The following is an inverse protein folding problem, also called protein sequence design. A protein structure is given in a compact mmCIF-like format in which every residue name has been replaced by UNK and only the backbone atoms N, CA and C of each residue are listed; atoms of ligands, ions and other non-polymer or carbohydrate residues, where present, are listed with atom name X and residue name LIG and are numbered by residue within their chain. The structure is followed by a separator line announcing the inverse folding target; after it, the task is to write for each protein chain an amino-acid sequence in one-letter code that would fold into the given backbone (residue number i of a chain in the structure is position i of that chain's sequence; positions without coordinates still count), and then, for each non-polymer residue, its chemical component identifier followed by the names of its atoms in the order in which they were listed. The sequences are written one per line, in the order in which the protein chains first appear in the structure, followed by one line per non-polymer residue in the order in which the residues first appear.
data_IF_073814277686
#
_entry.id   IF_073814277686
#
_cell.length_a   1.000
_cell.length_b   1.000
_cell.length_c   1.000
_cell.angle_alpha   90.00
_cell.angle_beta   90.00
_cell.angle_gamma   90.00
#
_symmetry.space_group_name_H-M   'P 1'
#
loop_
_entity.id
_entity.type
_entity.pdbx_description
1 polymer ?
#
# COMPACT_ATOMS: atom_id res chain seq x y z
N UNK A 1 -12.75 9.42 -13.56
CA UNK A 1 -13.49 9.68 -11.82
C UNK A 1 -12.69 8.50 -10.94
N UNK A 2 -12.88 7.20 -11.59
CA UNK A 2 -11.70 6.12 -10.02
C UNK A 2 -10.84 6.64 -10.18
N UNK A 3 -9.51 7.15 -11.35
CA UNK A 3 -8.18 7.09 -11.41
C UNK A 3 -7.87 8.52 -10.17
N UNK A 4 -8.85 9.76 -10.24
CA UNK A 4 -9.01 10.74 -9.40
C UNK A 4 -9.37 10.36 -7.81
N UNK A 5 -9.94 9.14 -7.34
CA UNK A 5 -10.14 8.60 -5.89
C UNK A 5 -9.27 8.35 -6.15
N UNK A 6 -8.57 6.89 -6.61
CA UNK A 6 -7.47 6.25 -6.36
C UNK A 6 -6.06 7.52 -5.82
N UNK A 7 -5.89 8.69 -6.72
CA UNK A 7 -5.05 9.73 -6.06
C UNK A 7 -5.09 10.23 -4.65
N UNK A 8 -6.43 10.65 -4.84
CA UNK A 8 -6.85 11.04 -3.13
C UNK A 8 -6.92 9.75 -2.29
N UNK A 9 -7.36 8.91 -2.88
CA UNK A 9 -7.54 7.64 -0.87
C UNK A 9 -5.80 7.46 -0.58
N UNK A 10 -5.04 7.00 -2.06
CA UNK A 10 -3.43 7.04 -1.95
C UNK A 10 -2.99 8.25 -1.29
N UNK A 11 -2.98 9.23 -1.46
CA UNK A 11 -2.12 10.84 -1.32
C UNK A 11 -2.76 11.07 -0.11
N UNK A 12 -3.97 10.59 0.15
CA UNK A 12 -4.25 11.16 1.82
C UNK A 12 -3.21 9.90 2.81
N UNK A 13 -3.03 8.84 2.17
CA UNK A 13 -2.75 7.76 3.16
C UNK A 13 -0.89 8.04 3.22
N UNK A 14 -0.46 8.78 2.00
CA UNK A 14 0.67 8.96 2.38
C UNK A 14 1.06 10.24 3.33
N UNK A 15 0.24 11.50 2.86
CA UNK A 15 0.03 12.39 3.60
C UNK A 15 0.11 12.31 5.14
N UNK A 16 -0.76 11.47 5.29
CA UNK A 16 -0.99 11.21 7.05
C UNK A 16 -0.03 10.44 7.44
N UNK A 17 0.78 9.96 6.73
CA UNK A 17 1.96 8.81 7.60
C UNK A 17 3.07 9.86 6.99
N UNK A 18 2.99 10.65 6.80
CA UNK A 18 4.14 11.98 6.64
C UNK A 18 4.34 12.89 7.23
N UNK A 19 3.31 13.35 7.85
CA UNK A 19 2.68 14.29 9.15
C UNK A 19 3.53 13.18 10.42
N UNK A 20 2.90 12.14 10.70
CA UNK A 20 2.50 11.40 11.78
C UNK A 20 4.39 10.93 12.12
N UNK A 21 4.92 11.29 13.73
CA UNK A 21 6.20 10.60 14.03
C UNK A 21 6.73 9.56 13.69
N UNK A 22 5.89 8.58 14.17
CA UNK A 22 6.09 7.36 13.88
C UNK A 22 6.30 6.92 12.86
N UNK A 23 5.71 7.10 11.65
CA UNK A 23 6.15 6.97 10.13
C UNK A 23 7.44 7.32 9.80
N UNK A 24 7.77 8.40 10.16
CA UNK A 24 8.89 9.56 9.93
C UNK A 24 9.83 8.68 10.57
N UNK A 25 9.87 8.52 11.48
CA UNK A 25 10.86 7.52 12.58
C UNK A 25 11.20 6.19 12.09
N UNK A 26 10.75 5.56 11.23
CA UNK A 26 10.66 3.91 10.75
C UNK A 26 10.31 3.34 11.34
N UNK A 27 9.04 3.76 12.71
CA UNK A 27 8.58 3.23 13.52
C UNK A 27 7.13 2.43 13.86
N UNK A 28 6.40 2.80 12.92
CA UNK A 28 5.20 2.46 12.62
C UNK A 28 4.48 1.39 12.54
N UNK A 29 5.29 0.33 11.69
CA UNK A 29 4.55 -1.20 11.87
C UNK A 29 5.10 -1.65 12.81
N UNK A 30 6.19 -1.08 13.80
CA UNK A 30 6.33 -1.90 14.86
C UNK A 30 4.65 -1.64 16.10
N UNK A 31 4.33 -0.10 15.91
CA UNK A 31 3.01 -0.64 16.75
C UNK A 31 1.80 -0.92 16.21
N UNK A 32 1.88 -0.96 14.47
CA UNK A 32 0.53 -1.26 13.45
C UNK A 32 0.69 -2.87 14.33
N UNK A 33 1.69 -3.89 13.93
CA UNK A 33 1.54 -5.40 14.14
C UNK A 33 1.59 -6.01 15.75
N UNK A 34 1.10 -4.89 16.75
CA UNK A 34 1.46 -5.24 18.37
C UNK A 34 -0.44 -4.69 18.48
N UNK A 35 -0.57 -3.78 17.60
CA UNK A 35 -2.34 -3.23 17.56
C UNK A 35 -3.41 -4.77 17.79
N UNK A 36 -4.09 -4.23 18.95
CA UNK A 36 -5.44 -5.58 19.57
C UNK A 36 -6.10 -5.79 18.61
N UNK A 37 -6.39 -4.90 17.67
CA UNK A 37 -7.53 -5.41 16.49
C UNK A 37 -6.96 -5.47 14.78
N UNK A 38 -5.83 -5.26 14.91
CA UNK A 38 -5.26 -4.67 13.44
C UNK A 38 -3.78 -5.46 13.37
N UNK A 39 -3.30 -6.17 14.63
CA UNK A 39 -2.01 -6.67 14.84
C UNK A 39 -1.52 -8.13 13.99
N UNK A 40 -0.57 -8.38 13.78
CA UNK A 40 -0.35 -9.71 13.19
C UNK A 40 -0.61 -10.80 13.35
N UNK A 41 -1.18 -11.22 12.92
CA UNK A 41 -2.03 -13.05 12.70
C UNK A 41 -0.40 -13.99 12.56
N UNK A 42 0.42 -13.29 11.50
CA UNK A 42 1.18 -14.39 10.78
C UNK A 42 2.44 -14.84 11.61
N UNK A 43 2.62 -16.12 11.11
CA UNK A 43 3.88 -16.53 11.87
C UNK A 43 5.36 -15.90 11.84
N UNK A 44 4.95 -15.10 10.49
CA UNK A 44 6.20 -14.35 10.29
C UNK A 44 6.47 -13.11 11.05
N UNK A 45 5.78 -12.84 11.81
CA UNK A 45 5.92 -11.75 13.33
C UNK A 45 7.59 -11.97 13.58
N UNK A 46 8.06 -13.58 13.70
CA UNK A 46 9.40 -13.15 14.48
C UNK A 46 10.40 -12.13 13.71
N UNK A 47 10.33 -13.25 12.70
CA UNK A 47 11.00 -12.27 10.71
C UNK A 47 11.23 -11.08 10.96
N UNK A 48 9.77 -10.01 11.50
CA UNK A 48 9.54 -8.85 10.84
C UNK A 48 10.26 -8.11 12.80
N UNK A 49 10.72 -8.97 13.31
CA UNK A 49 10.80 -7.78 14.17
C UNK A 49 12.53 -7.05 14.55
N UNK A 50 12.97 -7.26 13.57
CA UNK A 50 14.44 -6.60 13.48
C UNK A 50 14.01 -5.36 13.12
N UNK A 51 14.24 -4.49 13.86
CA UNK A 51 14.51 -2.88 13.77
C UNK A 51 14.95 -1.99 12.36
N UNK A 52 15.95 -3.10 11.53
CA UNK A 52 16.19 -2.52 10.10
C UNK A 52 15.17 -3.08 9.38
N UNK A 53 14.41 -4.19 9.58
CA UNK A 53 13.34 -4.78 8.74
C UNK A 53 12.03 -4.09 8.86
N UNK A 54 11.61 -3.40 9.60
CA UNK A 54 10.69 -2.32 10.22
C UNK A 54 10.68 -1.14 9.90
N UNK A 55 11.79 -1.12 9.98
CA UNK A 55 12.26 0.40 8.89
C UNK A 55 12.36 0.62 7.84
N UNK A 56 12.69 -0.56 6.89
CA UNK A 56 12.32 -0.63 5.39
C UNK A 56 10.90 -1.14 5.21
N UNK A 57 10.09 -1.76 5.98
CA UNK A 57 8.63 -1.75 5.35
C UNK A 57 7.87 -0.87 5.62
N UNK A 58 8.27 0.04 6.96
CA UNK A 58 7.68 0.99 6.92
C UNK A 58 7.94 2.25 6.12
N UNK A 59 9.23 2.52 5.97
CA UNK A 59 9.31 3.63 4.37
C UNK A 59 8.56 2.83 2.87
N UNK A 60 8.99 1.91 3.05
CA UNK A 60 8.51 0.85 1.80
C UNK A 60 7.19 1.08 1.57
N UNK A 61 6.20 1.00 2.38
CA UNK A 61 4.83 1.53 2.42
C UNK A 61 4.34 1.90 1.93
N UNK A 62 5.34 3.76 2.49
CA UNK A 62 5.15 4.80 1.49
C UNK A 62 5.44 5.44 0.38
N UNK A 63 6.62 4.33 0.21
CA UNK A 63 7.22 4.71 -1.62
C UNK A 63 6.36 3.93 -2.27
N UNK A 64 5.20 2.94 -2.03
CA UNK A 64 4.54 2.03 -2.90
C UNK A 64 3.44 2.58 -3.02
N UNK A 65 3.30 3.05 -1.80
CA UNK A 65 1.82 4.04 -2.14
C UNK A 65 1.93 5.46 -3.16
N UNK A 66 3.05 6.15 -2.82
CA UNK A 66 3.69 7.05 -3.86
C UNK A 66 3.69 6.95 -5.40
N UNK A 67 3.99 5.76 -5.11
CA UNK A 67 4.11 4.87 -6.43
C UNK A 67 3.25 4.78 -7.10
N UNK A 68 2.18 4.22 -6.44
CA UNK A 68 0.63 3.85 -6.92
C UNK A 68 -0.07 5.15 -7.25
N UNK A 69 0.10 6.37 -6.57
CA UNK A 69 -0.27 7.93 -6.89
C UNK A 69 0.22 8.31 -8.29
N UNK A 70 1.76 8.17 -8.72
CA UNK A 70 1.98 8.62 -9.65
C UNK A 70 2.24 7.96 -10.66
N UNK A 71 2.12 6.56 -10.56
CA UNK A 71 2.00 5.46 -11.78
C UNK A 71 0.34 5.44 -12.59
N UNK A 72 -1.07 5.28 -11.53
CA UNK A 72 -2.15 5.87 -11.79
C UNK A 72 -2.35 6.74 -13.14
N UNK A 73 -1.85 8.35 -12.65
CA UNK A 73 -1.91 8.85 -13.94
C UNK A 73 -1.06 8.99 -15.40
N UNK A 74 -0.73 7.72 -15.31
CA UNK A 74 0.32 7.44 -15.99
C UNK A 74 -0.14 6.99 -17.82
N UNK A 75 0.80 6.57 -18.49
CA UNK A 75 0.74 5.90 -19.57
C UNK A 75 -0.03 4.09 -19.25
N UNK A 76 -0.13 3.07 -20.55
CA UNK A 76 -0.55 1.81 -20.06
C UNK A 76 0.30 1.16 -18.85
N UNK A 77 1.59 0.67 -19.77
CA UNK A 77 2.75 0.73 -18.98
C UNK A 77 2.80 0.68 -17.25
N UNK A 78 2.76 2.65 -17.41
CA UNK A 78 3.04 2.50 -15.61
C UNK A 78 1.30 2.74 -14.86
N UNK A 79 0.73 2.41 -15.37
CA UNK A 79 -0.59 1.52 -14.53
C UNK A 79 -0.37 0.62 -14.47
N UNK A 80 0.00 -0.20 -15.10
CA UNK A 80 0.47 -1.80 -14.99
C UNK A 80 1.40 -1.69 -13.91
N UNK A 81 2.29 -0.90 -13.58
CA UNK A 81 3.45 -0.92 -12.56
C UNK A 81 2.88 -0.26 -11.50
N UNK A 82 1.48 0.33 -11.91
CA UNK A 82 1.12 0.87 -10.13
C UNK A 82 0.28 0.17 -9.53
N UNK A 83 -0.33 -1.05 -10.33
CA UNK A 83 -0.76 -2.32 -9.73
C UNK A 83 -0.23 -3.55 -9.39
N UNK A 84 0.95 -3.67 -9.89
CA UNK A 84 2.18 -4.47 -9.34
C UNK A 84 2.50 -3.52 -7.90
N UNK A 85 2.69 -2.45 -8.01
CA UNK A 85 2.87 -1.90 -6.16
C UNK A 85 1.73 -2.12 -5.63
N UNK A 86 0.33 -2.35 -5.73
CA UNK A 86 -1.04 -2.26 -5.05
C UNK A 86 -0.62 -3.88 -4.75
N UNK A 87 -0.08 -4.72 -5.42
CA UNK A 87 -0.26 -6.40 -5.07
C UNK A 87 0.61 -6.40 -4.15
N UNK A 88 1.88 -5.86 -4.39
CA UNK A 88 3.02 -6.68 -3.23
C UNK A 88 2.08 -5.07 -2.14
N UNK A 89 2.16 -4.10 -1.81
CA UNK A 89 1.62 -3.94 -0.86
C UNK A 89 0.14 -4.24 0.11
N UNK A 90 -0.76 -4.45 -0.79
CA UNK A 90 -2.35 -4.94 -0.49
C UNK A 90 -2.23 -6.67 0.18
N UNK A 91 -0.99 -7.59 -0.88
CA UNK A 91 -0.81 -9.03 -0.87
C UNK A 91 -0.06 -8.85 0.45
N UNK A 92 1.33 -7.87 0.95
CA UNK A 92 1.65 -8.01 2.28
C UNK A 92 1.14 -7.83 3.61
N UNK A 93 -0.09 -6.65 3.39
CA UNK A 93 -1.00 -6.21 4.27
C UNK A 93 -1.61 -8.05 4.66
N UNK A 94 -2.51 -8.42 3.65
CA UNK A 94 -3.19 -9.62 3.54
C UNK A 94 -3.01 -10.78 4.49
N UNK A 95 -1.26 -11.00 4.34
CA UNK A 95 -0.81 -11.87 4.76
C UNK A 95 -0.16 -11.85 5.65
N UNK A 96 0.14 -10.32 6.29
CA UNK A 96 1.00 -9.84 7.75
C UNK A 96 0.18 -10.00 8.71
N UNK A 97 -1.19 -8.77 8.57
CA UNK A 97 -2.27 -8.41 8.88
C UNK A 97 -3.49 -9.38 9.15
N UNK A 98 -3.48 -10.41 8.18
CA UNK A 98 -4.78 -11.26 8.03
C UNK A 98 -6.01 -10.11 7.32
N UNK A 99 -5.54 -8.78 6.39
CA UNK A 99 -6.84 -8.26 6.40
C UNK A 99 -7.19 -8.34 4.86
N UNK A 100 -7.39 -9.32 4.61
CA UNK A 100 -7.70 -10.34 3.43
C UNK A 100 -8.63 -9.24 2.38
N UNK A 101 -9.97 -8.98 3.40
CA UNK A 101 -10.79 -8.40 2.46
C UNK A 101 -10.42 -6.86 1.91
N UNK A 102 -10.02 -6.11 3.26
CA UNK A 102 -9.61 -4.59 2.67
C UNK A 102 -8.06 -5.18 1.27
N UNK A 103 -7.22 -5.76 1.73
CA UNK A 103 -6.57 -5.89 0.54
C UNK A 103 -7.17 -5.75 -1.10
N UNK A 104 -8.01 -7.06 -1.22
CA UNK A 104 -8.68 -7.48 -2.24
C UNK A 104 -10.04 -6.24 -2.84
N UNK A 105 -9.95 -5.57 -1.92
CA UNK A 105 -10.92 -4.53 -1.66
C UNK A 105 -10.20 -3.24 -2.77
N UNK A 106 -8.97 -2.90 -2.13
CA UNK A 106 -8.02 -1.87 -2.50
C UNK A 106 -7.21 -2.52 -3.93
N UNK A 107 -7.57 -4.08 -4.11
CA UNK A 107 -6.48 -4.22 -5.41
C UNK A 107 -7.31 -4.44 -6.17
N UNK A 108 -8.78 -4.21 -6.34
CA UNK A 108 -9.83 -4.16 -7.29
C UNK A 108 -10.01 -2.71 -7.99
N UNK A 109 -9.72 -1.92 -6.69
CA UNK A 109 -9.66 -0.26 -7.11
C UNK A 109 -9.11 0.33 -7.85
N UNK A 110 -7.84 -0.39 -7.72
CA UNK A 110 -6.28 0.19 -8.74
C UNK A 110 -6.70 -0.59 -9.79
N UNK A 111 -6.87 -1.82 -9.90
CA UNK A 111 -7.16 -2.33 -11.21
C UNK A 111 -8.00 -2.02 -12.04
N UNK A 112 -8.82 -1.66 -11.52
CA UNK A 112 -10.28 -0.69 -12.45
C UNK A 112 -9.45 0.78 -12.52
N UNK A 113 -8.64 1.28 -11.69
CA UNK A 113 -8.25 2.54 -12.22
C UNK A 113 -6.94 2.25 -13.34
N UNK A 114 -6.61 1.38 -13.53
CA UNK A 114 -5.12 0.61 -14.46
C UNK A 114 -5.88 0.07 -15.86
N UNK A 115 -7.43 -0.56 -15.64
CA UNK A 115 -7.90 -0.45 -16.64
C UNK A 115 -8.44 0.16 -17.54
N UNK A 116 -7.62 0.37 -18.70
CA UNK A 116 -8.06 1.41 -20.03
C UNK A 116 -8.69 1.44 -21.03
N UNK A 117 -10.05 1.45 -21.28
CA UNK A 117 -10.35 1.43 -22.48
C UNK A 117 -9.77 1.34 -23.54
N UNK A 118 -9.53 0.43 -24.61
CA UNK A 118 -8.90 0.62 -26.15
C UNK A 118 -9.86 1.81 -26.46
N UNK A 119 -9.88 2.63 -26.78
CA UNK A 119 -10.83 3.20 -27.74
C UNK A 119 -10.26 3.11 -28.87
N UNK A 120 -10.50 1.55 -29.75
CA UNK A 120 -10.75 1.58 -30.82
C UNK A 120 -11.12 2.62 -31.60
N UNK A 121 -10.07 3.40 -32.33
CA UNK A 121 -11.00 4.39 -33.65
C UNK A 121 -10.34 3.71 -34.93
#
# INVERSE_FOLDING_TARGET
MIRSQVVVVYGQAVWTKLVEPEWRNGTALHYVMQDAYFGTTSELAPLLQSGFVIGVATWGTVVLETAIVVCVLGNSPLRRAGLACAVVLHGGIAVVLGLVSFGLVMLGFVAAAASGRHRQR
#
